data_IF_616130515780
#
_entry.id   IF_616130515780
#
_cell.length_a   1.000
_cell.length_b   1.000
_cell.length_c   1.000
_cell.angle_alpha   90.00
_cell.angle_beta   90.00
_cell.angle_gamma   90.00
#
_symmetry.space_group_name_H-M   'P 1'
#
loop_
_entity.id
_entity.type
_entity.pdbx_description
1 polymer ?
#
# COMPACT_ATOMS: atom_id res chain seq x y z
N UNK A 1 3.33 12.20 -27.73
CA UNK A 1 3.05 11.30 -27.43
C UNK A 1 3.88 10.41 -26.03
N UNK A 2 3.13 9.74 -25.39
CA UNK A 2 3.38 8.91 -24.36
C UNK A 2 3.57 9.92 -22.57
N UNK A 3 2.35 10.39 -22.37
CA UNK A 3 1.98 10.53 -20.93
C UNK A 3 0.53 9.75 -20.42
N UNK A 4 0.42 9.08 -21.11
CA UNK A 4 -1.19 7.92 -21.00
C UNK A 4 -0.73 7.10 -19.44
N UNK A 5 0.44 6.66 -19.52
CA UNK A 5 0.79 5.52 -18.58
C UNK A 5 0.86 6.26 -16.85
N UNK A 6 1.07 7.61 -16.63
CA UNK A 6 1.48 8.39 -15.72
C UNK A 6 0.27 8.84 -15.28
N UNK A 7 -0.92 9.35 -16.11
CA UNK A 7 -1.97 9.59 -16.03
C UNK A 7 -2.97 8.70 -15.28
N UNK A 8 -2.74 6.88 -15.65
CA UNK A 8 -3.30 5.78 -15.17
C UNK A 8 -2.96 6.03 -14.02
N UNK A 9 -1.45 5.35 -13.43
CA UNK A 9 -1.08 5.22 -12.39
C UNK A 9 -1.84 5.98 -11.28
N UNK A 10 -1.89 7.76 -11.75
CA UNK A 10 -1.94 8.79 -10.41
C UNK A 10 -3.60 8.60 -10.03
N UNK A 11 -4.13 8.16 -11.33
CA UNK A 11 -5.51 7.63 -11.31
C UNK A 11 -5.52 6.27 -10.13
N UNK A 12 -5.06 5.74 -10.51
CA UNK A 12 -5.55 4.86 -9.74
C UNK A 12 -4.92 4.81 -8.10
N UNK A 13 -4.12 6.02 -7.41
CA UNK A 13 -3.52 6.16 -6.27
C UNK A 13 -4.66 7.50 -5.68
N UNK A 14 -5.37 7.83 -6.43
CA UNK A 14 -6.27 8.83 -6.46
C UNK A 14 -7.49 8.07 -5.78
N UNK A 15 -7.99 6.91 -6.05
CA UNK A 15 -8.99 5.85 -5.05
C UNK A 15 -8.77 5.69 -3.76
N UNK A 16 -6.89 5.46 -3.94
CA UNK A 16 -6.29 5.24 -2.23
C UNK A 16 -6.39 6.39 -1.53
N UNK A 17 -6.14 7.54 -1.91
CA UNK A 17 -5.91 9.05 -1.37
C UNK A 17 -7.79 9.35 -1.06
N UNK A 18 -8.68 9.22 -1.73
CA UNK A 18 -10.43 9.60 -1.47
C UNK A 18 -10.37 8.85 -0.30
N UNK A 19 -9.86 7.38 0.03
CA UNK A 19 -9.93 6.92 1.62
C UNK A 19 -8.88 6.65 2.38
N UNK A 20 -8.04 7.59 2.08
CA UNK A 20 -6.86 7.55 2.86
C UNK A 20 -6.94 7.66 4.33
N UNK A 21 -7.97 8.71 5.12
CA UNK A 21 -8.43 8.89 6.68
C UNK A 21 -9.03 7.66 6.78
N UNK A 22 -9.81 6.25 6.12
CA UNK A 22 -10.35 5.44 6.60
C UNK A 22 -9.23 4.49 7.08
N UNK A 23 -8.11 4.15 5.62
CA UNK A 23 -7.21 3.45 5.63
C UNK A 23 -5.65 4.02 7.15
N UNK A 24 -5.94 4.83 7.14
CA UNK A 24 -4.58 5.22 8.30
C UNK A 24 -5.04 4.88 9.80
N UNK A 25 -6.91 4.96 10.04
CA UNK A 25 -7.21 4.80 11.10
C UNK A 25 -7.43 3.20 11.41
N UNK A 26 -7.23 2.47 10.42
CA UNK A 26 -7.73 0.66 10.09
C UNK A 26 -6.41 0.32 10.37
N UNK A 27 -5.58 0.14 9.34
CA UNK A 27 -4.56 -0.35 9.22
C UNK A 27 -3.59 -0.40 9.95
N UNK A 28 -2.68 -1.54 10.58
CA UNK A 28 -1.86 -1.62 11.33
C UNK A 28 -0.58 -1.79 10.54
N UNK A 29 0.68 -1.06 10.50
CA UNK A 29 1.43 -1.19 9.16
C UNK A 29 2.18 -2.36 9.81
N UNK A 30 2.51 -2.83 11.01
CA UNK A 30 3.34 -3.92 11.19
C UNK A 30 2.67 -4.72 10.53
N UNK A 31 1.70 -5.15 10.15
CA UNK A 31 1.00 -5.97 9.16
C UNK A 31 0.99 -6.47 7.50
N UNK A 32 1.18 -4.89 7.55
CA UNK A 32 1.68 -4.91 5.70
C UNK A 32 3.34 -4.92 5.47
N UNK A 33 4.04 -4.48 6.22
CA UNK A 33 5.36 -4.35 6.23
C UNK A 33 5.98 -5.53 5.78
N UNK A 34 6.09 -6.73 6.38
CA UNK A 34 6.37 -8.21 5.95
C UNK A 34 6.18 -8.10 4.51
N UNK A 35 5.32 -8.25 4.03
CA UNK A 35 4.55 -9.17 2.60
C UNK A 35 5.08 -7.55 1.38
N UNK A 36 5.38 -6.60 1.81
CA UNK A 36 5.76 -5.34 0.98
C UNK A 36 7.55 -5.65 1.05
N UNK A 37 7.65 -5.66 1.70
CA UNK A 37 9.39 -6.31 1.71
C UNK A 37 9.81 -7.19 0.81
N UNK A 38 8.54 -8.24 0.94
CA UNK A 38 8.83 -9.39 0.59
C UNK A 38 8.65 -9.03 -1.47
N UNK A 39 7.64 -8.23 -1.81
CA UNK A 39 7.32 -8.17 -2.60
C UNK A 39 8.44 -6.85 -3.61
N UNK A 40 9.49 -6.50 -2.75
CA UNK A 40 10.89 -5.61 -2.99
C UNK A 40 9.92 -3.94 -3.13
N UNK A 41 9.09 -3.60 -2.60
CA UNK A 41 8.41 -2.48 -2.61
C UNK A 41 9.02 -1.52 -1.37
N UNK A 42 9.22 -1.90 -0.43
CA UNK A 42 9.81 -1.36 0.88
C UNK A 42 10.97 -2.10 0.60
N UNK A 43 12.08 -1.67 1.49
CA UNK A 43 13.33 -1.84 1.94
C UNK A 43 13.36 -2.03 3.95
N UNK A 44 14.49 -2.25 4.20
CA UNK A 44 14.81 -2.18 6.12
C UNK A 44 14.75 -1.26 5.89
N UNK A 45 15.03 -0.03 5.50
CA UNK A 45 14.96 1.45 5.98
C UNK A 45 14.09 1.98 6.40
N UNK A 46 13.20 2.05 4.78
CA UNK A 46 11.74 2.07 4.45
C UNK A 46 10.88 1.34 5.98
N UNK A 47 11.26 -0.06 6.28
CA UNK A 47 10.15 -0.29 7.44
C UNK A 47 10.56 0.15 8.63
N UNK A 48 12.05 0.38 9.09
CA UNK A 48 12.49 1.17 10.33
C UNK A 48 11.75 2.30 10.44
N UNK A 49 12.12 3.56 9.46
CA UNK A 49 11.19 4.29 9.49
C UNK A 49 9.66 4.42 9.87
N UNK A 50 9.25 3.20 9.04
CA UNK A 50 7.46 3.00 9.01
C UNK A 50 7.33 2.89 10.94
N UNK A 51 7.74 1.93 11.36
CA UNK A 51 7.78 0.92 12.41
C UNK A 51 8.41 1.81 14.10
N UNK A 52 9.37 2.31 13.90
CA UNK A 52 10.44 2.78 14.73
C UNK A 52 10.67 4.21 14.93
N UNK A 53 10.23 4.65 14.00
CA UNK A 53 10.47 6.05 14.06
C UNK A 53 9.73 6.59 15.38
N UNK A 54 10.52 7.44 15.59
CA UNK A 54 10.00 8.73 17.26
C UNK A 54 9.21 9.85 16.50
N UNK A 55 9.56 10.06 15.38
CA UNK A 55 8.63 11.05 14.60
C UNK A 55 7.15 10.45 14.26
N UNK A 56 6.85 9.26 14.34
CA UNK A 56 5.30 9.06 13.88
C UNK A 56 4.85 8.35 15.20
N UNK A 57 4.23 8.86 16.58
CA UNK A 57 4.31 8.38 17.26
C UNK A 57 2.93 7.76 16.99
N UNK A 58 1.80 8.27 16.30
CA UNK A 58 0.74 7.51 16.39
C UNK A 58 0.48 6.23 15.09
N UNK A 59 -0.35 5.42 14.82
CA UNK A 59 -0.23 4.48 14.03
C UNK A 59 -0.94 4.80 13.04
N UNK A 60 -1.64 6.20 12.95
CA UNK A 60 -2.18 6.65 11.66
C UNK A 60 -1.24 7.58 10.87
N UNK A 61 0.00 8.17 12.01
CA UNK A 61 0.67 8.59 11.19
C UNK A 61 1.95 7.61 10.21
N UNK A 62 1.94 6.47 11.14
CA UNK A 62 2.75 5.23 10.98
C UNK A 62 2.26 5.12 9.08
N UNK A 63 0.85 4.63 9.37
CA UNK A 63 0.13 4.12 8.21
C UNK A 63 0.28 5.42 7.36
N UNK A 64 -0.46 6.35 7.38
CA UNK A 64 -0.08 7.68 6.34
C UNK A 64 1.73 7.74 5.79
N UNK A 65 2.56 7.46 6.44
CA UNK A 65 3.81 7.37 5.88
C UNK A 65 3.80 5.98 5.18
N UNK A 66 3.45 4.93 5.39
CA UNK A 66 3.59 3.79 4.28
C UNK A 66 3.05 4.21 3.21
N UNK A 67 1.93 4.48 3.25
CA UNK A 67 1.01 5.52 1.93
C UNK A 67 1.98 6.24 1.00
N UNK A 68 2.85 6.93 1.83
CA UNK A 68 3.53 7.98 0.86
C UNK A 68 4.41 7.49 0.47
N UNK A 69 5.21 6.79 0.95
CA UNK A 69 6.31 5.72 0.42
C UNK A 69 5.96 4.69 -0.77
N UNK A 70 5.12 4.21 -0.55
CA UNK A 70 4.64 3.12 -1.61
C UNK A 70 3.55 3.78 -2.31
N UNK A 71 3.08 5.31 -2.55
CA UNK A 71 2.95 6.24 -3.95
C UNK A 71 4.35 6.58 -3.95
N UNK A 72 5.45 6.67 -3.95
CA UNK A 72 6.74 7.17 -4.41
C UNK A 72 7.63 6.04 -5.48
N UNK A 73 6.72 4.33 -5.23
CA UNK A 73 6.73 3.27 -5.32
C UNK A 73 5.98 2.97 -7.30
N UNK A 74 4.93 4.41 -7.55
CA UNK A 74 4.59 3.76 -8.86
C UNK A 74 3.36 2.82 -8.31
N UNK A 75 3.12 2.14 -9.85
CA UNK A 75 1.99 1.22 -9.84
C UNK A 75 2.57 -0.07 -9.05
N UNK A 76 3.84 -0.07 -9.22
CA UNK A 76 4.35 -1.51 -8.23
C UNK A 76 3.99 -1.51 -6.74
N UNK A 77 4.05 -0.15 -6.13
CA UNK A 77 3.57 0.79 -4.64
C UNK A 77 2.02 -0.11 -4.79
N UNK A 78 1.20 0.10 -5.50
CA UNK A 78 -0.46 0.13 -5.96
C UNK A 78 -0.48 -1.10 -5.71
N UNK A 79 -0.26 -2.19 -6.33
CA UNK A 79 -0.57 -3.61 -6.61
C UNK A 79 -0.09 -4.06 -5.53
N UNK A 80 1.05 -4.20 -5.36
CA UNK A 80 1.66 -4.72 -3.39
C UNK A 80 0.47 -4.16 -2.80
N UNK A 81 0.66 -2.75 -2.71
CA UNK A 81 -0.33 -2.21 -1.65
C UNK A 81 -1.87 -3.07 -1.52
N UNK A 82 -2.69 -2.78 -3.03
CA UNK A 82 -4.18 -3.91 -2.99
C UNK A 82 -3.81 -5.26 -2.65
N UNK A 83 -2.72 -5.92 -3.15
CA UNK A 83 -2.60 -7.62 -2.56
C UNK A 83 -2.71 -7.16 -1.12
N UNK A 84 -1.71 -6.71 -0.50
CA UNK A 84 -1.52 -6.52 0.87
C UNK A 84 -3.14 -6.20 1.67
N UNK A 85 -3.88 -5.74 1.03
CA UNK A 85 -5.00 -5.45 1.79
C UNK A 85 -6.34 -6.75 1.49
N UNK A 86 -6.16 -7.02 -0.21
CA UNK A 86 -6.71 -8.15 -0.27
C UNK A 86 -6.43 -9.61 1.15
N UNK A 87 -5.27 -9.44 1.40
CA UNK A 87 -4.76 -10.23 2.26
C UNK A 87 -5.60 -10.28 3.79
N UNK A 88 -4.74 -9.12 4.18
CA UNK A 88 -4.96 -8.98 5.46
C UNK A 88 -5.88 -7.97 5.61
N UNK A 89 -6.95 -7.20 4.97
CA UNK A 89 -7.91 -6.12 5.13
C UNK A 89 -9.42 -6.37 4.10
N UNK A 90 -9.61 -7.59 3.72
CA UNK A 90 -10.41 -7.53 2.80
C UNK A 90 -11.97 -6.74 2.29
N UNK A 91 -11.87 -6.42 3.54
CA UNK A 91 -13.00 -4.97 3.64
C UNK A 91 -12.48 -3.72 3.10
N UNK A 92 -11.63 -3.00 3.48
CA UNK A 92 -10.42 -1.83 3.10
C UNK A 92 -10.08 -2.56 1.59
N UNK A 93 -9.90 -3.69 0.97
CA UNK A 93 -9.58 -3.94 -0.23
C UNK A 93 -11.07 -3.46 -1.56
N UNK A 94 -11.93 -3.91 -0.78
CA UNK A 94 -13.18 -3.75 -1.33
C UNK A 94 -13.77 -1.89 -1.40
N UNK A 95 -13.43 -1.66 -0.03
CA UNK A 95 -13.50 -0.18 -0.05
C UNK A 95 -12.60 0.46 -1.00
N UNK A 96 -11.51 0.16 -1.62
CA UNK A 96 -10.56 1.01 -2.16
C UNK A 96 -11.20 0.46 -3.83
N UNK A 97 -11.57 -0.79 -4.13
CA UNK A 97 -11.26 -1.19 -5.56
C UNK A 97 -13.02 -0.98 -5.66
N UNK A 98 -14.13 -1.47 -5.16
CA UNK A 98 -15.17 -1.68 -5.34
C UNK A 98 -15.48 -3.40 -5.73
N UNK A 99 -14.55 -3.82 -5.61
CA UNK A 99 -14.59 -5.92 -6.15
C UNK A 99 -14.49 -6.65 -4.99
N UNK A 100 -15.03 -7.83 -5.21
CA UNK A 100 -14.86 -8.70 -4.24
C UNK A 100 -13.40 -9.13 -4.03
N UNK A 101 -12.75 -9.79 -2.77
CA UNK A 101 -11.32 -10.59 -2.59
C UNK A 101 -11.54 -11.78 -3.26
N UNK A 102 -10.65 -11.62 -4.08
CA UNK A 102 -10.48 -12.71 -4.97
C UNK A 102 -9.54 -14.01 -4.46
N UNK A 103 -9.06 -13.49 -2.93
CA UNK A 103 -7.84 -14.36 -2.43
C UNK A 103 -6.62 -14.95 -3.32
N UNK A 104 -6.41 -14.65 -4.48
CA UNK A 104 -5.49 -15.00 -5.39
C UNK A 104 -4.37 -13.47 -5.19
N UNK A 105 -2.73 -14.35 -5.08
CA UNK A 105 -1.40 -14.01 -5.20
C UNK A 105 -1.18 -13.15 -6.56
N UNK A 106 -1.13 -12.69 -6.87
CA UNK A 106 0.43 -12.60 -7.88
C UNK A 106 1.43 -12.27 -7.27
N UNK A 107 1.97 -13.28 -6.87
CA UNK A 107 3.26 -13.52 -6.94
C UNK A 107 3.68 -14.39 -7.94
N UNK A 108 3.91 -13.20 -9.11
CA UNK A 108 5.24 -13.56 -9.90
C UNK A 108 6.47 -13.86 -9.31
N UNK A 109 6.24 -15.09 -8.83
CA UNK A 109 7.82 -16.22 -8.44
C UNK A 109 8.36 -15.94 -9.59
N UNK A 110 8.93 -14.63 -10.50
CA UNK A 110 10.26 -14.56 -11.04
C UNK A 110 11.56 -15.07 -10.12
N UNK A 111 12.07 -16.21 -10.45
CA UNK A 111 13.05 -16.80 -10.43
C UNK A 111 14.50 -15.45 -10.54
#
# INVERSE_FOLDING_TARGET
MENGACDDVEALWEKVECKRYELCRSISPSKLTPYLRQCKVLDEQDEDEILNSMLLVSKTNRTSRLLDILHTKGERGYVAFLESLEFYYPELYKLVTGKEPTRRFSTIVDL
#
